data_IF_046486876688
#
_entry.id   IF_046486876688
#
_cell.length_a   1.000
_cell.length_b   1.000
_cell.length_c   1.000
_cell.angle_alpha   90.00
_cell.angle_beta   90.00
_cell.angle_gamma   90.00
#
_symmetry.space_group_name_H-M   'P 1'
#
loop_
_entity.id
_entity.type
_entity.pdbx_description
1 polymer ?
#
# COMPACT_ATOMS: atom_id res chain seq x y z
N UNK A 1 -46.63 74.32 21.80
CA UNK A 1 -47.94 74.76 20.40
C UNK A 1 -48.27 73.47 20.00
N UNK A 2 -49.58 72.54 20.01
CA UNK A 2 -50.23 71.60 19.44
C UNK A 2 -49.66 70.47 20.21
N UNK A 3 -50.93 69.88 20.95
CA UNK A 3 -51.88 68.72 20.84
C UNK A 3 -51.93 68.16 19.90
N UNK A 4 -52.46 66.80 19.80
CA UNK A 4 -53.36 65.82 20.15
C UNK A 4 -53.16 64.48 20.12
N UNK A 5 -53.49 63.25 21.40
CA UNK A 5 -54.31 62.49 21.38
C UNK A 5 -53.90 61.10 21.00
N UNK A 6 -54.01 59.87 21.57
CA UNK A 6 -54.27 58.67 21.52
C UNK A 6 -56.04 58.77 20.43
N UNK A 7 -56.11 57.25 19.61
CA UNK A 7 -56.81 57.30 18.72
C UNK A 7 -56.58 55.70 18.67
N UNK A 8 -57.57 54.62 19.20
CA UNK A 8 -57.58 53.09 19.28
C UNK A 8 -58.24 52.96 17.73
N UNK A 9 -57.41 51.82 16.98
CA UNK A 9 -58.10 51.03 15.99
C UNK A 9 -58.16 49.35 16.27
N UNK A 10 -58.81 48.94 16.85
CA UNK A 10 -59.96 47.75 16.02
C UNK A 10 -59.09 46.28 15.54
N UNK A 11 -59.13 45.38 16.19
CA UNK A 11 -58.76 44.13 16.07
C UNK A 11 -59.91 43.39 15.20
N UNK A 12 -59.34 43.25 13.69
CA UNK A 12 -59.84 42.70 13.07
C UNK A 12 -59.26 41.23 12.65
N UNK A 13 -60.07 40.03 13.60
CA UNK A 13 -60.01 38.95 13.18
C UNK A 13 -60.18 38.26 11.72
N UNK A 14 -59.00 37.76 11.37
CA UNK A 14 -58.68 37.49 9.98
C UNK A 14 -59.04 35.76 10.26
N UNK A 15 -59.86 35.19 9.99
CA UNK A 15 -59.85 33.67 9.82
C UNK A 15 -58.59 33.11 8.83
N UNK A 16 -57.38 33.01 8.95
CA UNK A 16 -56.96 32.16 8.27
C UNK A 16 -57.24 30.39 7.93
N UNK A 17 -58.16 30.25 6.84
CA UNK A 17 -58.68 29.04 6.28
C UNK A 17 -57.22 27.82 6.21
N UNK A 18 -56.98 27.09 6.78
CA UNK A 18 -55.84 25.94 6.85
C UNK A 18 -55.72 25.20 5.62
N UNK A 19 -55.11 25.73 5.09
CA UNK A 19 -54.46 24.60 3.83
C UNK A 19 -53.52 23.94 4.35
N UNK A 20 -53.97 22.79 4.75
CA UNK A 20 -53.24 21.44 4.62
C UNK A 20 -52.29 21.27 3.50
N UNK A 21 -51.14 21.68 3.50
CA UNK A 21 -50.14 20.69 2.42
C UNK A 21 -49.99 20.03 3.15
N UNK A 22 -50.36 18.76 2.57
CA UNK A 22 -50.09 17.19 2.76
C UNK A 22 -48.59 17.18 1.97
N UNK A 23 -47.29 17.60 2.37
CA UNK A 23 -45.96 16.99 2.08
C UNK A 23 -46.21 15.41 1.72
N UNK A 24 -46.18 14.91 1.16
CA UNK A 24 -46.28 13.52 0.52
C UNK A 24 -44.70 13.66 0.76
N UNK A 25 -43.90 12.57 1.52
CA UNK A 25 -42.77 12.12 1.54
C UNK A 25 -42.50 11.73 0.45
N UNK A 26 -42.03 11.54 -0.32
CA UNK A 26 -41.45 10.80 -1.73
C UNK A 26 -40.93 9.91 -0.74
N UNK A 27 -41.13 8.46 -0.48
CA UNK A 27 -39.42 7.96 -0.64
C UNK A 27 -38.98 7.40 -1.57
N UNK A 28 -37.70 8.36 -1.27
CA UNK A 28 -36.97 7.97 -2.29
C UNK A 28 -36.29 6.47 -2.06
N UNK A 29 -36.77 5.63 -3.24
CA UNK A 29 -36.63 4.66 -3.38
C UNK A 29 -34.75 4.52 -3.39
N UNK A 30 -34.21 3.68 -2.61
CA UNK A 30 -33.07 3.57 -2.73
C UNK A 30 -32.51 2.97 -3.99
N UNK A 31 -31.62 3.04 -4.46
CA UNK A 31 -31.40 2.73 -6.42
C UNK A 31 -31.50 1.09 -5.88
N UNK A 32 -31.68 0.70 -6.90
CA UNK A 32 -32.03 -1.02 -6.09
C UNK A 32 -30.62 -2.12 -6.59
N UNK A 33 -29.22 -1.63 -6.27
CA UNK A 33 -28.22 -1.80 -6.55
C UNK A 33 -27.05 -1.77 -5.89
N UNK A 34 -27.43 -1.61 -4.63
CA UNK A 34 -25.77 -1.65 -3.62
C UNK A 34 -25.27 -3.00 -4.01
N UNK A 35 -24.06 -3.17 -4.49
CA UNK A 35 -23.50 -4.15 -4.22
C UNK A 35 -23.11 -4.86 -2.77
N UNK A 36 -23.97 -6.08 -2.28
CA UNK A 36 -23.55 -6.82 -1.26
C UNK A 36 -22.11 -6.27 -0.55
N UNK A 37 -22.18 -6.27 0.64
CA UNK A 37 -21.02 -5.74 1.09
C UNK A 37 -20.04 -7.23 0.95
N UNK A 38 -18.53 -7.05 0.45
CA UNK A 38 -17.94 -7.91 0.37
C UNK A 38 -17.74 -8.71 1.53
N UNK A 39 -18.21 -9.78 1.60
CA UNK A 39 -17.54 -11.07 2.79
C UNK A 39 -16.27 -10.72 3.43
N UNK A 40 -16.10 -10.80 4.73
CA UNK A 40 -14.49 -10.68 5.12
C UNK A 40 -14.37 -11.64 5.43
N UNK A 41 -12.90 -12.01 4.84
CA UNK A 41 -12.64 -12.75 4.58
C UNK A 41 -12.78 -14.04 6.12
N UNK A 42 -12.65 -15.23 5.91
CA UNK A 42 -12.28 -15.64 6.99
C UNK A 42 -11.19 -16.79 7.28
N UNK A 43 -10.10 -15.65 8.14
CA UNK A 43 -8.31 -16.62 7.52
C UNK A 43 -8.27 -17.62 8.13
N UNK A 44 -9.21 -18.34 9.27
CA UNK A 44 -8.55 -19.27 9.57
C UNK A 44 -8.89 -20.45 8.96
N UNK A 45 -10.02 -20.43 7.80
CA UNK A 45 -10.23 -21.46 7.04
C UNK A 45 -9.68 -21.28 5.55
N UNK A 46 -8.23 -20.22 5.26
CA UNK A 46 -7.86 -20.55 4.23
C UNK A 46 -6.95 -21.46 3.88
N UNK A 47 -7.17 -22.03 2.58
CA UNK A 47 -5.98 -22.74 2.11
C UNK A 47 -5.66 -22.37 0.81
N UNK A 48 -4.03 -22.08 1.03
CA UNK A 48 -3.40 -21.84 -0.50
C UNK A 48 -2.02 -22.68 -1.15
N UNK A 49 -2.27 -23.54 -0.09
CA UNK A 49 -1.21 -24.78 -0.86
C UNK A 49 -0.88 -24.81 -2.44
N UNK A 50 -2.46 -24.63 -2.97
CA UNK A 50 -1.98 -25.43 -4.17
C UNK A 50 -1.54 -23.91 -5.33
N UNK A 51 -1.29 -22.74 -4.94
CA UNK A 51 -0.28 -22.07 -5.11
C UNK A 51 0.96 -21.86 -5.16
N UNK A 52 1.56 -22.75 -4.38
CA UNK A 52 3.17 -23.11 -3.64
C UNK A 52 2.97 -24.47 -3.97
N UNK A 53 3.49 -24.88 -5.59
CA UNK A 53 3.60 -26.25 -5.86
C UNK A 53 4.99 -26.47 -5.33
N UNK A 54 5.40 -27.67 -4.36
CA UNK A 54 6.66 -28.05 -3.76
C UNK A 54 6.75 -27.39 -2.23
N UNK A 55 6.06 -26.53 -1.57
CA UNK A 55 5.98 -25.47 -0.64
C UNK A 55 7.00 -24.88 -0.57
N UNK A 56 7.61 -24.29 -1.88
CA UNK A 56 8.43 -23.03 -2.57
C UNK A 56 7.70 -21.98 -2.04
N UNK A 57 7.25 -21.57 -1.02
CA UNK A 57 7.28 -19.90 -0.45
C UNK A 57 6.28 -20.08 0.97
N UNK A 58 6.23 -18.89 1.02
CA UNK A 58 5.22 -18.35 2.12
C UNK A 58 4.24 -17.12 1.77
N UNK A 59 3.52 -17.25 2.51
CA UNK A 59 2.10 -16.13 2.22
C UNK A 59 1.54 -15.78 3.67
N UNK A 60 1.41 -14.26 3.69
CA UNK A 60 0.78 -13.94 5.15
C UNK A 60 -0.25 -13.25 4.93
N UNK A 61 -1.47 -13.23 5.57
CA UNK A 61 -2.67 -12.10 5.15
C UNK A 61 -2.87 -11.74 6.60
N UNK A 62 -3.05 -10.60 7.13
CA UNK A 62 -3.24 -9.86 8.24
C UNK A 62 -4.77 -9.32 7.67
N UNK A 63 -5.42 -9.14 8.98
CA UNK A 63 -6.61 -8.61 8.81
C UNK A 63 -6.33 -7.47 10.00
N UNK A 64 -6.38 -6.35 9.73
CA UNK A 64 -6.04 -5.68 10.67
C UNK A 64 -7.25 -4.97 11.72
N UNK A 65 -7.94 -4.84 11.12
CA UNK A 65 -9.53 -4.96 11.92
C UNK A 65 -10.11 -6.07 12.96
N UNK A 66 -9.77 -7.09 12.55
CA UNK A 66 -10.01 -8.33 13.13
C UNK A 66 -8.44 -8.48 14.03
N UNK A 67 -7.37 -8.13 14.21
CA UNK A 67 -6.42 -8.25 14.70
C UNK A 67 -6.13 -10.09 14.37
N UNK A 68 -6.17 -10.56 13.13
CA UNK A 68 -5.97 -11.96 12.86
C UNK A 68 -4.80 -12.39 11.89
N UNK A 69 -3.96 -12.87 11.59
CA UNK A 69 -3.44 -13.48 10.88
C UNK A 69 -3.18 -14.81 10.55
N UNK A 70 -2.92 -15.07 9.19
CA UNK A 70 -2.68 -16.57 8.55
C UNK A 70 -1.64 -16.54 7.78
N UNK A 71 -0.82 -17.16 8.52
CA UNK A 71 0.74 -17.93 7.48
C UNK A 71 0.94 -18.78 6.93
N UNK A 72 0.65 -19.18 5.93
CA UNK A 72 1.30 -20.47 5.20
C UNK A 72 2.83 -20.60 5.01
N UNK A 73 3.26 -21.67 5.58
CA UNK A 73 5.12 -22.05 6.18
C UNK A 73 5.63 -21.26 6.69
N UNK A 74 5.27 -21.52 7.86
CA UNK A 74 5.86 -20.74 9.57
C UNK A 74 7.04 -20.20 9.42
N UNK A 75 8.08 -21.87 9.12
CA UNK A 75 9.58 -21.63 9.18
C UNK A 75 10.03 -20.65 8.14
N UNK A 76 9.58 -20.67 6.90
CA UNK A 76 9.74 -20.13 5.86
C UNK A 76 9.62 -18.43 5.97
N UNK A 77 8.36 -18.21 6.59
CA UNK A 77 8.17 -16.91 7.36
C UNK A 77 9.30 -15.93 8.38
N UNK A 78 9.78 -16.93 9.18
CA UNK A 78 10.78 -16.53 9.64
C UNK A 78 12.21 -16.13 9.46
N UNK A 79 12.31 -16.94 7.97
CA UNK A 79 13.66 -16.94 7.24
C UNK A 79 14.44 -15.75 6.98
N UNK A 80 15.00 -15.00 7.73
CA UNK A 80 15.70 -13.41 7.05
C UNK A 80 16.45 -13.98 5.57
N UNK A 81 15.63 -12.76 4.32
CA UNK A 81 16.46 -13.00 2.78
C UNK A 81 15.99 -11.07 2.55
N UNK A 82 17.33 -11.45 1.75
CA UNK A 82 17.69 -9.50 1.22
C UNK A 82 16.08 -9.59 0.75
N UNK A 83 15.92 -8.21 0.60
CA UNK A 83 14.82 -7.29 0.57
C UNK A 83 14.36 -7.41 -0.49
N UNK A 84 15.38 -7.20 -1.52
CA UNK A 84 15.88 -6.86 -3.08
C UNK A 84 14.65 -5.58 -3.31
N UNK A 85 14.17 -5.09 -4.65
CA UNK A 85 13.90 -3.92 -4.40
C UNK A 85 12.65 -3.58 -3.60
N UNK A 86 12.19 -4.32 -3.23
CA UNK A 86 11.02 -4.12 -1.80
C UNK A 86 11.91 -3.08 -0.51
N UNK A 87 13.05 -3.31 -0.48
CA UNK A 87 13.31 -1.91 0.01
C UNK A 87 13.24 -0.63 -0.51
N UNK A 88 12.68 -0.72 -1.59
CA UNK A 88 12.48 1.09 -2.46
C UNK A 88 11.62 1.40 -1.36
N UNK A 89 10.59 0.81 -0.39
CA UNK A 89 9.47 1.56 0.43
C UNK A 89 10.41 2.16 1.23
N UNK A 90 11.43 1.37 2.13
CA UNK A 90 11.91 2.08 3.26
C UNK A 90 12.81 3.22 2.59
N UNK A 91 13.35 2.82 1.85
CA UNK A 91 14.25 3.78 0.86
C UNK A 91 13.59 5.41 0.42
N UNK A 92 12.43 5.61 -0.18
CA UNK A 92 12.11 6.12 0.00
C UNK A 92 11.07 6.75 0.98
N UNK A 93 11.26 6.17 1.93
CA UNK A 93 10.99 6.95 3.65
C UNK A 93 11.81 7.46 3.74
N UNK A 94 12.76 7.19 3.76
CA UNK A 94 14.41 8.12 4.12
C UNK A 94 14.86 8.83 3.57
N UNK A 95 14.51 9.04 2.53
CA UNK A 95 14.84 9.64 1.27
C UNK A 95 14.08 11.28 1.03
N UNK A 96 12.25 11.03 1.40
CA UNK A 96 11.83 12.14 1.70
C UNK A 96 12.11 12.55 3.20
N UNK A 97 12.28 12.24 3.75
CA UNK A 97 12.43 12.30 5.34
C UNK A 97 13.80 13.37 5.41
N UNK A 98 14.73 12.81 5.22
CA UNK A 98 16.11 13.69 5.05
C UNK A 98 15.84 14.70 4.12
N UNK A 99 15.31 14.61 2.85
CA UNK A 99 15.22 15.81 2.43
C UNK A 99 16.22 15.05 0.83
N UNK A 100 16.39 14.24 0.60
CA UNK A 100 17.07 13.43 -0.56
C UNK A 100 16.49 13.76 -1.93
N UNK A 101 15.30 14.13 -1.63
CA UNK A 101 14.62 14.30 -2.80
C UNK A 101 13.28 14.71 -2.05
N UNK A 102 13.06 15.82 -2.88
CA UNK A 102 11.41 16.71 -2.60
C UNK A 102 10.10 15.34 -2.18
N UNK A 103 10.04 15.01 -3.26
CA UNK A 103 8.43 14.80 -3.54
C UNK A 103 8.59 13.32 -4.42
N UNK A 104 7.76 12.86 -4.65
CA UNK A 104 7.71 11.54 -5.66
C UNK A 104 7.86 11.64 -7.26
N UNK A 105 7.76 13.55 -7.26
CA UNK A 105 8.00 13.78 -9.11
C UNK A 105 9.59 14.24 -8.61
N UNK A 106 10.29 14.03 -7.91
CA UNK A 106 11.87 14.61 -8.16
C UNK A 106 12.19 13.83 -9.12
N UNK A 107 13.14 14.44 -10.17
CA UNK A 107 13.52 13.48 -11.16
C UNK A 107 14.75 13.96 -10.78
N UNK A 108 15.44 12.27 -11.23
CA UNK A 108 17.20 12.28 -11.43
C UNK A 108 17.23 11.70 -13.21
N UNK A 109 18.27 12.57 -13.84
CA UNK A 109 18.43 12.39 -15.35
C UNK A 109 19.64 10.82 -15.38
N UNK A 110 18.47 10.36 -16.94
CA UNK A 110 19.77 9.34 -16.88
C UNK A 110 21.04 9.55 -17.31
N UNK A 111 21.98 8.48 -16.78
CA UNK A 111 23.77 8.65 -17.30
C UNK A 111 23.99 8.21 -18.78
N UNK A 112 22.91 8.25 -19.49
CA UNK A 112 22.46 7.33 -20.81
C UNK A 112 23.51 6.11 -20.79
N UNK A 113 23.58 5.60 -19.74
CA UNK A 113 24.50 3.95 -19.58
C UNK A 113 23.27 2.78 -19.86
N UNK A 114 23.20 2.18 -21.13
CA UNK A 114 22.39 1.67 -21.42
C UNK A 114 22.33 0.26 -19.97
N UNK A 115 21.20 0.24 -20.33
CA UNK A 115 21.33 -1.27 -18.92
C UNK A 115 19.90 -2.11 -19.41
N UNK A 116 19.85 -3.31 -18.52
CA UNK A 116 19.28 -4.12 -19.32
C UNK A 116 17.85 -4.42 -19.73
N UNK A 117 17.18 -3.57 -19.08
CA UNK A 117 15.57 -3.09 -19.10
C UNK A 117 14.89 -1.52 -19.81
N UNK A 118 15.17 -1.65 -21.01
CA UNK A 118 14.73 -0.48 -21.59
C UNK A 118 13.98 0.53 -20.93
N UNK A 119 13.23 0.03 -20.27
CA UNK A 119 12.42 0.96 -19.13
C UNK A 119 13.24 1.44 -18.15
N UNK A 120 14.52 1.44 -17.39
CA UNK A 120 15.12 1.78 -17.20
C UNK A 120 16.23 2.85 -18.08
N UNK A 121 16.55 2.91 -18.65
CA UNK A 121 17.06 3.83 -20.04
C UNK A 121 16.74 4.72 -20.38
N UNK A 122 16.05 5.78 -19.20
CA UNK A 122 15.71 7.13 -19.59
C UNK A 122 15.15 7.77 -17.90
N UNK A 123 14.83 9.14 -17.83
CA UNK A 123 15.16 9.85 -16.76
C UNK A 123 13.84 9.27 -15.84
N UNK A 124 14.10 9.16 -14.54
CA UNK A 124 12.60 8.73 -13.66
C UNK A 124 12.49 9.70 -12.81
N UNK A 125 11.53 9.62 -12.15
CA UNK A 125 10.84 10.87 -10.46
C UNK A 125 11.14 9.06 -10.09
N UNK A 126 11.17 9.68 -8.79
CA UNK A 126 10.95 9.07 -7.25
C UNK A 126 9.96 7.78 -7.32
N UNK A 127 8.51 8.17 -7.94
CA UNK A 127 7.43 7.73 -8.11
C UNK A 127 7.53 6.76 -9.29
N UNK A 128 8.04 7.02 -10.32
CA UNK A 128 7.79 5.82 -11.87
C UNK A 128 9.76 4.90 -11.64
N UNK A 129 9.93 5.53 -10.65
CA UNK A 129 11.50 4.34 -10.47
C UNK A 129 11.10 3.71 -9.44
N UNK A 130 9.99 3.30 -8.75
CA UNK A 130 9.54 2.28 -7.85
C UNK A 130 8.83 2.01 -8.69
N UNK A 131 7.96 2.00 -9.22
CA UNK A 131 6.90 1.57 -10.83
C UNK A 131 7.59 0.53 -11.14
N UNK A 132 8.77 0.74 -11.55
CA UNK A 132 9.46 0.04 -12.80
C UNK A 132 10.54 -0.49 -12.36
N UNK A 133 11.02 -0.38 -10.70
CA UNK A 133 11.84 -0.95 -9.74
C UNK A 133 13.64 -0.59 -10.43
N UNK A 134 13.28 0.82 -11.02
CA UNK A 134 14.99 1.47 -11.38
C UNK A 134 15.71 1.34 -10.36
N UNK A 135 17.01 0.50 -10.04
CA UNK A 135 17.86 0.12 -9.41
C UNK A 135 18.61 1.18 -9.42
N UNK A 136 19.06 1.96 -10.58
CA UNK A 136 20.25 3.25 -10.31
C UNK A 136 19.85 4.21 -9.62
N UNK A 137 18.38 4.85 -9.75
CA UNK A 137 17.61 5.69 -9.23
C UNK A 137 17.62 5.46 -7.41
N UNK A 138 17.81 4.61 -7.17
CA UNK A 138 17.51 4.24 -6.07
C UNK A 138 18.89 4.22 -4.89
N UNK A 139 19.68 3.56 -5.99
CA UNK A 139 21.32 3.66 -5.54
C UNK A 139 22.00 4.93 -5.65
N UNK A 140 21.15 6.15 -6.37
CA UNK A 140 21.80 7.83 -6.37
C UNK A 140 21.02 8.08 -5.27
N UNK A 141 19.76 7.95 -4.79
CA UNK A 141 19.09 8.54 -3.65
C UNK A 141 19.78 8.08 -2.29
N UNK A 142 20.06 6.43 -1.91
CA UNK A 142 20.85 5.96 -0.90
C UNK A 142 22.15 6.71 -1.36
N UNK A 143 23.22 7.23 -2.13
CA UNK A 143 24.01 7.96 -2.03
C UNK A 143 24.26 9.20 -1.74
N UNK A 144 22.77 9.68 -2.22
CA UNK A 144 22.31 11.09 -1.45
C UNK A 144 21.83 11.05 0.15
N UNK A 145 21.40 10.08 0.41
CA UNK A 145 20.93 10.04 1.79
C UNK A 145 22.79 9.71 2.92
N UNK A 146 23.20 9.21 2.33
CA UNK A 146 24.66 8.51 2.96
C UNK A 146 24.27 7.42 4.53
N UNK A 147 25.67 6.87 4.23
CA UNK A 147 25.53 5.56 5.11
C UNK A 147 24.83 5.39 6.51
N UNK A 148 25.34 6.95 7.58
CA UNK A 148 25.64 7.47 8.64
C UNK A 148 23.58 7.67 9.04
N UNK A 149 23.02 8.31 8.71
CA UNK A 149 21.30 8.53 8.08
C UNK A 149 20.73 7.23 7.34
N UNK A 150 21.37 6.36 6.91
CA UNK A 150 21.11 5.41 6.23
C UNK A 150 20.56 3.89 7.40
N UNK A 151 22.02 3.65 8.61
CA UNK A 151 22.26 2.95 9.52
C UNK A 151 21.18 4.09 10.76
N UNK A 152 21.34 5.12 10.81
CA UNK A 152 20.33 5.29 11.86
C UNK A 152 19.09 5.35 11.62
N UNK A 153 18.43 5.69 10.37
CA UNK A 153 17.13 5.24 9.96
C UNK A 153 16.16 4.16 9.92
N UNK A 154 17.39 2.75 9.59
CA UNK A 154 17.10 1.68 9.52
C UNK A 154 16.80 1.34 11.17
N UNK A 155 17.99 1.69 11.94
CA UNK A 155 17.47 1.45 13.72
C UNK A 155 16.47 2.05 14.04
N UNK A 156 15.76 3.00 13.93
CA UNK A 156 14.58 3.99 14.50
C UNK A 156 13.43 2.99 13.94
N UNK A 157 13.41 2.60 12.66
CA UNK A 157 12.28 1.89 11.79
C UNK A 157 12.63 0.37 12.48
N UNK A 158 13.74 0.05 13.04
CA UNK A 158 13.78 -1.16 13.44
C UNK A 158 13.96 -2.29 12.16
N UNK A 159 14.23 -1.62 10.82
CA UNK A 159 14.24 -2.98 9.41
C UNK A 159 14.99 -4.09 9.87
N UNK A 160 14.66 -4.76 9.96
CA UNK A 160 15.09 -6.41 9.37
C UNK A 160 16.47 -6.47 10.52
N UNK A 161 17.39 -6.81 10.27
CA UNK A 161 18.62 -7.00 10.61
C UNK A 161 19.58 -5.69 10.33
N UNK A 162 18.97 -4.93 9.89
CA UNK A 162 19.99 -3.24 9.69
C UNK A 162 21.05 -3.44 9.33
N UNK A 163 21.80 -4.25 8.45
CA UNK A 163 23.03 -3.94 8.40
C UNK A 163 23.09 -3.33 6.80
N UNK A 164 24.12 -2.93 6.75
CA UNK A 164 24.70 -1.93 5.49
C UNK A 164 25.63 -1.94 4.97
N UNK A 165 26.32 -3.29 5.75
CA UNK A 165 27.94 -3.75 5.57
C UNK A 165 28.23 -3.77 4.28
N UNK A 166 27.03 -4.26 3.15
CA UNK A 166 27.62 -4.53 1.90
C UNK A 166 27.38 -3.42 0.82
N UNK A 167 27.87 -2.05 1.19
CA UNK A 167 27.91 -1.36 0.94
C UNK A 167 26.76 -0.13 0.67
N UNK A 168 27.20 1.15 0.78
CA UNK A 168 25.58 1.99 0.82
C UNK A 168 24.91 2.14 -0.37
N UNK A 169 25.48 1.53 -1.59
CA UNK A 169 23.89 1.67 -2.61
C UNK A 169 23.65 -0.26 -2.77
N UNK A 170 24.54 -0.56 -2.35
CA UNK A 170 24.23 -2.22 -2.86
C UNK A 170 23.62 -3.13 -1.89
N UNK A 171 23.79 -2.51 -0.09
CA UNK A 171 23.36 -3.79 0.54
C UNK A 171 22.03 -4.33 0.87
N UNK A 172 21.06 -3.94 -0.17
CA UNK A 172 19.92 -4.63 -0.16
C UNK A 172 19.70 -5.60 -1.46
N UNK A 173 20.41 -5.71 -2.33
CA UNK A 173 20.45 -6.37 -3.44
C UNK A 173 21.19 -7.78 -3.31
N UNK A 174 20.51 -8.49 -2.80
CA UNK A 174 21.49 -9.86 -2.38
C UNK A 174 22.49 -9.87 -1.65
N UNK A 175 22.70 -8.83 -0.53
CA UNK A 175 23.97 -8.39 0.15
C UNK A 175 23.48 -8.71 1.74
N UNK A 176 24.31 -7.90 2.38
CA UNK A 176 24.19 -7.41 3.70
C UNK A 176 22.66 -7.65 4.61
N UNK A 177 22.01 -6.90 4.25
CA UNK A 177 20.51 -6.24 4.54
C UNK A 177 19.77 -7.73 4.73
N UNK A 178 19.19 -8.39 5.60
CA UNK A 178 18.05 -9.13 5.23
C UNK A 178 17.05 -8.73 6.60
N UNK A 179 15.47 -9.44 5.85
CA UNK A 179 14.52 -9.27 6.34
C UNK A 179 13.67 -10.22 6.73
N UNK A 180 13.07 -10.99 7.22
CA UNK A 180 11.75 -12.24 7.27
C UNK A 180 10.84 -11.62 6.59
N UNK A 181 9.74 -12.50 6.31
CA UNK A 181 8.75 -12.12 5.52
C UNK A 181 7.65 -11.57 7.30
N UNK A 182 7.83 -12.41 8.27
CA UNK A 182 7.42 -11.67 9.20
C UNK A 182 7.36 -10.12 9.42
N UNK A 183 8.92 -9.94 10.14
CA UNK A 183 9.44 -8.33 9.90
C UNK A 183 8.64 -7.66 8.73
N UNK A 184 8.76 -8.00 7.34
CA UNK A 184 7.89 -7.11 6.41
C UNK A 184 6.78 -6.59 6.61
N UNK A 185 6.23 -7.93 7.13
CA UNK A 185 4.26 -7.60 7.27
C UNK A 185 4.21 -6.50 8.96
N UNK A 186 5.09 -6.79 9.83
CA UNK A 186 5.08 -5.58 10.75
C UNK A 186 5.29 -4.31 10.57
N UNK A 187 6.49 -4.19 9.40
CA UNK A 187 6.99 -2.68 9.04
C UNK A 187 5.83 -1.98 8.08
N UNK A 188 5.20 -3.23 7.36
CA UNK A 188 3.93 -2.25 6.43
C UNK A 188 2.93 -2.41 7.35
N UNK A 189 2.31 -2.54 8.45
CA UNK A 189 1.26 -2.56 9.65
C UNK A 189 1.92 -1.50 10.00
N UNK A 190 2.69 -1.28 10.53
CA UNK A 190 3.45 0.17 11.10
C UNK A 190 3.13 1.11 9.81
N UNK A 191 3.86 1.35 9.01
CA UNK A 191 3.46 2.14 7.48
C UNK A 191 2.37 2.23 7.34
N UNK A 192 1.05 1.37 7.28
CA UNK A 192 -0.44 1.50 7.11
C UNK A 192 -1.18 2.27 8.34
N UNK A 193 -0.39 1.92 9.29
CA UNK A 193 -0.91 3.04 10.60
C UNK A 193 -0.36 3.96 10.74
N UNK A 194 0.60 4.54 9.91
CA UNK A 194 1.55 5.58 9.89
C UNK A 194 1.78 6.18 11.40
N UNK A 195 2.20 4.75 11.94
CA UNK A 195 3.31 4.61 13.02
C UNK A 195 4.29 4.22 13.11
N UNK A 196 5.47 4.56 11.80
CA UNK A 196 6.80 4.38 11.85
C UNK A 196 7.36 5.83 12.37
N UNK A 197 8.57 5.76 12.69
CA UNK A 197 8.69 7.46 13.00
C UNK A 197 9.00 8.62 11.63
N UNK A 198 8.42 8.32 10.94
CA UNK A 198 8.65 8.91 9.50
C UNK A 198 7.21 10.57 9.79
N UNK A 199 7.72 11.21 9.21
CA UNK A 199 6.18 12.62 9.00
C UNK A 199 5.31 12.09 8.16
N UNK A 200 3.54 11.80 8.77
CA UNK A 200 2.41 11.20 8.45
C UNK A 200 2.01 11.54 6.34
N UNK A 201 2.72 12.66 6.19
CA UNK A 201 2.83 13.33 4.67
C UNK A 201 3.66 12.08 3.84
N UNK A 202 5.02 12.25 4.02
CA UNK A 202 6.00 11.34 3.59
C UNK A 202 5.60 9.59 3.62
N UNK A 203 4.73 8.98 4.66
CA UNK A 203 4.41 7.82 4.95
C UNK A 203 3.28 7.83 4.01
N UNK A 204 2.26 8.98 3.31
CA UNK A 204 1.21 8.85 2.43
C UNK A 204 1.50 9.15 0.99
N UNK A 205 3.07 9.87 1.12
CA UNK A 205 3.32 10.15 -0.41
C UNK A 205 3.80 8.74 -0.80
N UNK A 206 4.73 7.89 0.11
CA UNK A 206 5.15 6.31 -0.37
C UNK A 206 3.92 5.51 -0.58
N UNK A 207 3.11 5.23 0.56
CA UNK A 207 2.10 4.79 0.29
C UNK A 207 0.81 4.77 -1.30
N UNK A 208 1.09 6.05 -1.67
CA UNK A 208 0.53 6.40 -2.98
C UNK A 208 1.36 6.09 -4.38
N UNK A 209 2.52 5.92 -3.72
CA UNK A 209 3.86 5.53 -4.54
C UNK A 209 3.69 4.25 -5.01
N UNK A 210 3.44 3.02 -4.06
CA UNK A 210 3.28 1.74 -3.65
C UNK A 210 1.73 1.19 -4.53
N UNK A 211 0.95 1.82 -4.83
CA UNK A 211 -0.70 2.09 -5.75
C UNK A 211 -0.32 1.09 -6.52
N UNK A 212 -1.00 0.06 -7.18
CA UNK A 212 -1.35 -1.00 -8.13
C UNK A 212 -2.20 -1.10 -8.87
N UNK A 213 -3.75 -0.75 -7.97
CA UNK A 213 -4.61 -0.92 -8.74
C UNK A 213 -5.60 -0.06 -7.74
N UNK A 214 -6.57 0.66 -8.19
CA UNK A 214 -7.13 1.26 -7.86
C UNK A 214 -8.82 1.49 -8.02
N UNK A 215 -9.87 0.78 -7.98
CA UNK A 215 -10.70 0.38 -8.21
C UNK A 215 -12.09 1.07 -7.14
N UNK A 216 -13.43 1.38 -7.28
CA UNK A 216 -14.07 1.43 -6.43
C UNK A 216 -14.42 0.26 -5.50
N UNK A 217 -13.93 -0.27 -5.31
CA UNK A 217 -14.17 -2.03 -4.54
C UNK A 217 -13.08 -1.86 -3.51
N UNK A 218 -11.88 -1.65 -4.15
CA UNK A 218 -10.42 -2.12 -3.61
C UNK A 218 -9.23 -0.86 -4.02
N UNK A 219 -8.16 -0.72 -3.17
CA UNK A 219 -7.12 -0.40 -3.75
C UNK A 219 -5.90 -1.38 -3.25
N UNK A 220 -4.92 -1.72 -4.35
CA UNK A 220 -3.44 -2.57 -3.92
C UNK A 220 -2.80 -1.73 -4.31
N UNK A 221 -1.86 -1.94 -3.08
CA UNK A 221 -0.87 -1.26 -2.48
C UNK A 221 0.57 -2.80 -2.42
N UNK A 222 1.37 -2.19 -3.30
CA UNK A 222 2.25 -3.25 -3.46
C UNK A 222 3.84 -3.12 -3.85
N UNK A 223 4.65 -3.91 -3.94
CA UNK A 223 6.11 -3.42 -3.87
C UNK A 223 6.98 -5.04 -4.46
N UNK A 224 6.74 -5.27 -5.45
CA UNK A 224 8.11 -6.49 -6.08
C UNK A 224 9.72 -6.59 -5.40
N UNK A 225 9.90 -7.82 -5.48
CA UNK A 225 11.45 -7.74 -5.46
C UNK A 225 11.98 -8.94 -6.26
N UNK A 226 13.21 -8.98 -6.65
CA UNK A 226 13.36 -10.16 -7.44
C UNK A 226 15.10 -10.31 -7.31
N UNK A 227 15.16 -11.31 -7.13
CA UNK A 227 16.64 -11.63 -6.90
C UNK A 227 16.90 -12.93 -7.92
N UNK A 228 18.33 -13.24 -8.54
CA UNK A 228 18.21 -14.09 -9.96
C UNK A 228 18.80 -15.44 -9.77
N UNK A 229 19.90 -15.23 -8.91
CA UNK A 229 20.80 -16.18 -8.19
C UNK A 229 20.84 -16.35 -6.76
N UNK A 230 20.49 -17.45 -5.99
CA UNK A 230 19.59 -18.36 -6.21
C UNK A 230 18.75 -17.33 -6.23
N UNK A 231 16.95 -17.85 -7.13
CA UNK A 231 16.41 -17.26 -7.58
C UNK A 231 15.14 -17.16 -6.67
N UNK A 232 14.94 -15.86 -6.18
CA UNK A 232 14.01 -15.45 -5.00
C UNK A 232 13.09 -14.23 -5.19
N UNK A 233 11.47 -14.50 -5.00
CA UNK A 233 10.78 -13.28 -5.14
C UNK A 233 10.06 -12.70 -4.87
N UNK A 234 9.54 -11.67 -4.15
CA UNK A 234 8.56 -11.14 -3.38
C UNK A 234 7.65 -10.21 -4.02
N UNK A 235 6.37 -10.12 -3.05
CA UNK A 235 5.84 -9.04 -3.18
C UNK A 235 4.89 -8.88 -2.28
N UNK A 236 5.15 -7.61 -1.33
CA UNK A 236 4.57 -7.10 -0.18
C UNK A 236 3.63 -6.16 -0.19
N UNK A 237 3.23 -5.97 0.53
CA UNK A 237 2.15 -4.64 0.61
C UNK A 237 0.93 -4.79 1.31
N UNK A 238 -0.49 -3.99 0.95
CA UNK A 238 -1.82 -3.85 1.49
C UNK A 238 -2.54 -3.86 0.50
N UNK A 239 -3.86 -4.66 1.03
CA UNK A 239 -5.25 -4.18 0.21
C UNK A 239 -6.05 -3.52 1.28
N UNK A 240 -6.94 -2.64 0.52
CA UNK A 240 -8.41 -2.09 1.13
C UNK A 240 -9.34 -2.42 0.41
N UNK A 241 -9.85 -3.16 1.15
CA UNK A 241 -11.48 -3.95 0.49
C UNK A 241 -12.78 -3.33 0.94
N UNK A 242 -13.72 -1.85 0.25
CA UNK A 242 -14.28 -1.08 0.87
C UNK A 242 -13.96 -0.65 2.29
N UNK A 243 -12.79 -0.15 2.18
CA UNK A 243 -12.56 0.39 3.62
C UNK A 243 -11.84 -0.70 4.79
N UNK A 244 -12.19 -2.10 4.31
CA UNK A 244 -11.20 -3.10 5.07
C UNK A 244 -9.76 -2.99 5.12
N UNK A 245 -8.61 -3.19 5.97
CA UNK A 245 -7.08 -3.34 5.39
C UNK A 245 -6.87 -4.33 6.04
N UNK A 246 -5.69 -4.88 4.92
CA UNK A 246 -5.14 -6.54 4.78
C UNK A 246 -3.87 -5.88 4.53
N UNK A 247 -2.72 -6.56 5.13
CA UNK A 247 -1.20 -6.26 5.00
C UNK A 247 -1.14 -7.67 4.13
N UNK A 248 -0.50 -8.12 2.92
CA UNK A 248 0.34 -8.96 2.66
C UNK A 248 1.76 -9.54 2.32
N UNK A 249 2.13 -10.93 2.67
CA UNK A 249 3.74 -10.28 2.34
C UNK A 249 4.05 -12.01 1.79
N UNK A 250 4.20 -11.81 0.12
CA UNK A 250 4.39 -13.62 -0.20
C UNK A 250 5.93 -13.42 -0.52
N UNK A 251 6.63 -14.42 -0.28
CA UNK A 251 8.46 -14.79 -0.67
C UNK A 251 8.33 -16.19 -1.15
N UNK A 252 8.94 -16.52 -2.51
CA UNK A 252 8.65 -17.43 -2.73
C UNK A 252 10.62 -17.93 -3.64
N UNK A 253 10.61 -19.05 -3.64
CA UNK A 253 11.71 -19.34 -4.72
C UNK A 253 11.29 -19.41 -5.92
N UNK A 254 12.69 -18.63 -6.79
CA UNK A 254 11.96 -17.95 -7.79
C UNK A 254 12.19 -18.50 -9.25
N UNK A 255 12.25 -17.80 -10.67
CA UNK A 255 12.32 -18.20 -11.46
C UNK A 255 12.93 -17.04 -12.41
N UNK A 256 14.62 -17.35 -11.74
CA UNK A 256 15.43 -16.00 -12.24
C UNK A 256 14.81 -14.58 -12.52
N UNK A 257 14.45 -13.94 -13.45
CA UNK A 257 14.66 -12.35 -13.32
C UNK A 257 12.62 -12.39 -13.12
N UNK A 258 11.73 -13.17 -13.30
CA UNK A 258 10.76 -13.35 -12.98
C UNK A 258 10.67 -13.87 -11.45
N UNK A 259 10.84 -13.97 -11.19
CA UNK A 259 11.10 -14.10 -9.51
C UNK A 259 9.61 -13.29 -9.12
N UNK A 260 9.97 -11.76 -8.48
CA UNK A 260 9.14 -10.90 -8.07
C UNK A 260 7.72 -10.87 -9.25
N UNK A 261 7.58 -11.16 -10.11
CA UNK A 261 6.19 -11.46 -11.17
C UNK A 261 5.30 -12.67 -10.56
N UNK A 262 6.17 -13.76 -10.03
CA UNK A 262 5.40 -14.78 -9.63
C UNK A 262 5.29 -15.00 -8.41
N UNK A 263 5.70 -13.83 -7.59
CA UNK A 263 5.12 -13.82 -6.03
C UNK A 263 4.30 -13.12 -6.05
N UNK A 264 3.81 -11.76 -7.14
CA UNK A 264 2.91 -11.04 -7.59
C UNK A 264 1.58 -11.59 -7.96
N UNK A 265 2.33 -12.83 -8.85
CA UNK A 265 0.76 -13.27 -9.57
C UNK A 265 0.34 -14.57 -8.57
N UNK A 266 0.82 -15.33 -7.76
CA UNK A 266 0.42 -15.89 -6.64
C UNK A 266 -0.36 -15.06 -5.62
N UNK A 267 0.15 -14.01 -4.99
CA UNK A 267 -0.81 -13.05 -4.25
C UNK A 267 -1.87 -12.55 -4.68
N UNK A 268 -2.13 -12.02 -6.35
CA UNK A 268 -3.44 -11.89 -7.16
C UNK A 268 -4.29 -12.82 -7.18
N UNK A 269 -4.06 -14.11 -7.28
CA UNK A 269 -4.43 -15.23 -7.20
C UNK A 269 -5.54 -15.36 -6.08
N UNK A 270 -4.50 -15.92 -5.12
CA UNK A 270 -4.87 -15.94 -3.63
C UNK A 270 -6.24 -14.75 -3.17
N UNK A 271 -5.45 -13.28 -3.53
CA UNK A 271 -6.68 -12.25 -3.27
C UNK A 271 -7.80 -12.58 -3.67
N UNK A 272 -7.71 -13.14 -5.08
CA UNK A 272 -8.94 -13.39 -5.98
C UNK A 272 -10.01 -14.40 -5.34
N UNK A 273 -9.36 -15.73 -4.93
CA UNK A 273 -9.95 -16.93 -4.64
C UNK A 273 -10.65 -16.29 -3.17
N UNK A 274 -10.19 -15.21 -2.55
CA UNK A 274 -10.91 -15.05 -1.56
C UNK A 274 -11.49 -13.54 -1.34
N UNK A 275 -12.11 -13.27 -2.43
CA UNK A 275 -13.03 -12.20 -3.12
C UNK A 275 -12.72 -10.83 -3.04
N UNK A 276 -11.05 -10.50 -2.33
CA UNK A 276 -10.93 -9.69 -2.07
C UNK A 276 -9.96 -8.70 -3.33
N UNK A 277 -10.19 -9.09 -4.64
CA UNK A 277 -9.78 -8.26 -5.60
C UNK A 277 -11.42 -8.54 -6.33
N UNK A 278 -12.46 -8.02 -6.33
CA UNK A 278 -13.80 -8.16 -6.63
C UNK A 278 -13.10 -7.95 -7.90
N UNK A 279 -13.79 -8.37 -9.35
CA UNK A 279 -14.49 -7.56 -10.02
C UNK A 279 -16.03 -7.07 -10.51
N UNK A 280 -15.62 -5.67 -10.89
CA UNK A 280 -17.16 -5.34 -11.12
C UNK A 280 -18.28 -6.47 -11.94
N UNK A 281 -19.39 -6.79 -11.09
CA UNK A 281 -20.40 -7.63 -11.90
C UNK A 281 -20.47 -7.16 -13.31
N UNK A 282 -19.99 -8.37 -14.43
CA UNK A 282 -20.09 -7.60 -15.62
C UNK A 282 -22.24 -7.58 -15.95
N UNK A 283 -22.40 -6.56 -15.43
CA UNK A 283 -23.95 -6.84 -15.71
C UNK A 283 -24.50 -8.04 -16.82
N UNK A 284 -25.15 -8.99 -16.88
CA UNK A 284 -25.48 -9.34 -17.81
C UNK A 284 -27.12 -9.62 -16.89
#
# INVERSE_FOLDING_TARGET
MRLLKYGAVLLLSVAMAGCSVMAKESELQRPANIPEKTEIVNLSKMEVKEFFPNDEGTFILRDLEKNSTFIFNEERAKQPQAPESTFKVMNALIGLQVKAVDDEYTVKRWDGVKRDLDVWNKDHTLGSAMRYSTVWYYQQLARDIGADRMKEWLHKASYGNQDITGGIDKFWLNSSLKITPLEQADFLEKLYKEQLPFDKQVMKTVKRMMIQQDEDLYTLYGKTGTRNTPPVGWFVGFVTVEGHPYIFVTNVNGEGSSSGIKAKNITLQILKKYNMLPTPSQNK
#
